data_IF_552820085849
#
_entry.id   IF_552820085849
#
_cell.length_a   1.000
_cell.length_b   1.000
_cell.length_c   1.000
_cell.angle_alpha   90.00
_cell.angle_beta   90.00
_cell.angle_gamma   90.00
#
_symmetry.space_group_name_H-M   'P 1'
#
loop_
_entity.id
_entity.type
_entity.pdbx_description
1 polymer ?
#
# COMPACT_ATOMS: atom_id res chain seq x y z
N UNK A 1 -12.19 8.21 -28.17
CA UNK A 1 -11.07 7.75 -29.12
C UNK A 1 -10.04 7.27 -27.43
N UNK A 2 -9.51 6.30 -27.94
CA UNK A 2 -8.73 5.52 -27.04
C UNK A 2 -7.24 5.51 -27.75
N UNK A 3 -6.24 6.60 -27.51
CA UNK A 3 -4.96 6.58 -27.48
C UNK A 3 -4.49 5.65 -26.27
N UNK A 4 -3.96 4.64 -26.30
CA UNK A 4 -3.27 3.66 -25.48
C UNK A 4 -2.12 3.42 -26.14
N UNK A 5 -1.15 3.96 -25.44
CA UNK A 5 0.75 3.79 -25.48
C UNK A 5 0.21 2.72 -24.73
N UNK A 6 0.84 0.99 -24.97
CA UNK A 6 1.12 0.22 -24.07
C UNK A 6 1.96 1.01 -22.68
N UNK A 7 1.89 0.68 -21.67
CA UNK A 7 2.97 0.96 -20.45
C UNK A 7 3.22 2.01 -20.20
N UNK A 8 2.84 2.94 -21.27
CA UNK A 8 3.39 4.77 -21.35
C UNK A 8 2.80 5.68 -20.87
N UNK A 9 1.32 5.43 -21.66
CA UNK A 9 0.05 5.77 -21.44
C UNK A 9 -1.64 5.67 -21.74
N UNK A 10 -2.64 6.27 -20.62
CA UNK A 10 -3.67 6.09 -20.89
C UNK A 10 -4.32 7.77 -21.24
N UNK A 11 -5.13 8.04 -22.31
CA UNK A 11 -6.16 8.97 -22.32
C UNK A 11 -7.06 8.76 -22.81
N UNK A 12 -8.28 9.29 -21.60
CA UNK A 12 -9.42 9.51 -21.84
C UNK A 12 -10.38 10.90 -22.17
N UNK A 13 -10.86 10.44 -23.12
CA UNK A 13 -12.11 11.76 -23.44
C UNK A 13 -13.21 11.59 -22.58
N UNK A 14 -14.03 12.98 -22.38
CA UNK A 14 -15.29 13.09 -21.92
C UNK A 14 -16.19 12.21 -22.37
N UNK A 15 -17.76 11.30 -21.97
CA UNK A 15 -18.18 10.73 -22.56
C UNK A 15 -19.74 11.93 -22.48
N UNK A 16 -20.03 12.45 -23.59
CA UNK A 16 -20.90 13.56 -23.68
C UNK A 16 -22.18 13.02 -23.53
N UNK A 17 -22.38 11.43 -23.55
CA UNK A 17 -23.73 10.78 -23.38
C UNK A 17 -23.95 9.98 -21.91
N UNK A 18 -23.33 10.49 -20.99
CA UNK A 18 -22.65 10.47 -20.18
C UNK A 18 -24.45 10.35 -18.75
N UNK A 19 -24.95 9.57 -18.41
CA UNK A 19 -25.86 9.32 -17.55
C UNK A 19 -26.40 10.47 -16.51
N UNK A 20 -25.11 10.31 -15.67
CA UNK A 20 -25.44 11.24 -14.40
C UNK A 20 -25.51 12.46 -14.65
N UNK A 21 -25.94 12.72 -13.35
CA UNK A 21 -25.93 14.26 -13.35
C UNK A 21 -25.17 14.63 -11.44
N UNK A 22 -24.94 15.15 -11.55
CA UNK A 22 -24.92 15.90 -9.88
C UNK A 22 -26.04 16.69 -9.31
N UNK A 23 -26.07 17.36 -7.75
CA UNK A 23 -26.65 17.77 -7.29
C UNK A 23 -27.35 18.71 -7.55
N UNK A 24 -26.76 19.45 -8.28
CA UNK A 24 -27.28 21.02 -9.26
C UNK A 24 -28.18 20.30 -10.91
N UNK A 25 -28.01 19.38 -11.06
CA UNK A 25 -28.08 18.82 -12.54
C UNK A 25 -27.04 19.11 -13.38
N UNK A 26 -25.88 19.38 -13.35
CA UNK A 26 -25.28 19.54 -14.52
C UNK A 26 -24.79 18.34 -14.58
N UNK A 27 -24.34 17.89 -15.89
CA UNK A 27 -23.33 17.13 -16.75
C UNK A 27 -22.70 16.62 -15.74
N UNK A 28 -22.18 14.85 -15.86
CA UNK A 28 -21.05 14.82 -15.35
C UNK A 28 -20.31 13.26 -16.61
N UNK A 29 -19.30 13.63 -16.88
CA UNK A 29 -17.93 13.79 -15.90
C UNK A 29 -17.71 15.59 -15.84
N UNK A 30 -17.39 16.17 -14.68
CA UNK A 30 -16.15 17.91 -14.94
C UNK A 30 -15.29 17.59 -16.10
N UNK A 31 -14.45 16.53 -15.89
CA UNK A 31 -13.48 16.47 -16.59
C UNK A 31 -13.53 16.05 -18.32
N UNK A 32 -13.22 17.13 -19.40
CA UNK A 32 -12.96 17.10 -20.60
C UNK A 32 -12.15 15.95 -20.72
N UNK A 33 -10.75 15.96 -20.21
CA UNK A 33 -10.13 14.59 -20.61
C UNK A 33 -9.45 14.06 -18.91
N UNK A 34 -9.01 12.85 -19.15
CA UNK A 34 -8.05 12.48 -18.06
C UNK A 34 -6.99 11.31 -18.67
N UNK A 35 -5.35 11.97 -18.73
CA UNK A 35 -4.24 11.30 -19.03
C UNK A 35 -3.56 10.51 -17.88
N UNK A 36 -3.51 9.13 -17.98
CA UNK A 36 -2.86 8.64 -16.67
C UNK A 36 -1.85 8.16 -17.58
N UNK A 37 -0.16 8.34 -16.66
CA UNK A 37 0.99 8.19 -17.17
C UNK A 37 1.48 6.94 -16.45
N UNK A 38 2.00 5.67 -16.96
CA UNK A 38 2.72 4.56 -16.28
C UNK A 38 4.10 4.56 -16.18
N UNK A 39 4.54 5.25 -14.82
CA UNK A 39 5.97 5.32 -14.82
C UNK A 39 5.95 4.08 -13.65
N UNK A 40 7.31 3.34 -13.59
CA UNK A 40 8.13 2.98 -12.37
C UNK A 40 8.60 3.64 -11.41
N UNK A 41 9.31 4.81 -11.79
CA UNK A 41 9.62 5.46 -10.81
C UNK A 41 9.14 6.81 -9.84
N UNK A 42 8.64 6.44 -8.99
CA UNK A 42 7.53 7.56 -8.47
C UNK A 42 8.45 8.66 -7.95
N UNK A 43 9.98 8.48 -7.66
CA UNK A 43 10.41 9.68 -7.23
C UNK A 43 10.41 10.93 -8.35
N UNK A 44 10.71 10.15 -9.42
CA UNK A 44 10.55 11.06 -10.29
C UNK A 44 9.34 11.46 -11.24
N UNK A 45 7.51 10.53 -10.32
CA UNK A 45 6.66 11.44 -10.78
C UNK A 45 6.63 12.34 -9.86
N UNK A 46 6.45 12.02 -8.43
CA UNK A 46 6.77 13.29 -7.71
C UNK A 46 7.30 14.29 -7.87
N UNK A 47 8.44 14.25 -8.34
CA UNK A 47 9.44 15.91 -9.03
C UNK A 47 8.65 15.96 -10.12
N UNK A 48 7.70 15.44 -11.24
CA UNK A 48 6.85 16.08 -11.84
C UNK A 48 5.99 16.72 -11.68
N UNK A 49 5.34 16.24 -10.63
CA UNK A 49 3.57 16.88 -9.44
C UNK A 49 4.34 18.27 -9.35
N UNK A 50 5.80 18.15 -8.63
CA UNK A 50 6.22 19.30 -7.81
C UNK A 50 6.34 20.79 -8.75
N UNK A 51 6.70 19.77 -10.16
CA UNK A 51 6.99 20.84 -11.62
C UNK A 51 5.91 21.24 -12.33
N UNK A 52 4.65 21.26 -11.75
CA UNK A 52 3.50 21.33 -12.40
C UNK A 52 3.09 20.32 -13.73
N UNK A 53 3.59 19.55 -14.07
CA UNK A 53 3.72 18.41 -14.85
C UNK A 53 2.71 17.92 -14.60
N UNK A 54 2.11 17.55 -13.65
CA UNK A 54 1.19 16.70 -13.02
C UNK A 54 0.26 16.95 -12.38
N UNK A 55 -0.73 16.87 -11.99
CA UNK A 55 -2.06 17.54 -11.47
C UNK A 55 -2.32 16.53 -10.26
N UNK A 56 -1.64 15.66 -10.40
CA UNK A 56 -1.98 14.21 -9.25
C UNK A 56 -1.26 13.31 -9.48
N UNK A 57 -0.40 12.72 -8.04
CA UNK A 57 0.39 11.72 -8.00
C UNK A 57 -0.79 10.64 -7.01
N UNK A 58 -0.17 9.35 -7.32
CA UNK A 58 -0.89 8.10 -7.22
C UNK A 58 -0.19 7.38 -6.03
N UNK A 59 -0.12 7.03 -4.52
CA UNK A 59 1.13 6.20 -4.41
C UNK A 59 2.54 7.49 -4.05
N UNK A 60 3.01 8.15 -3.17
CA UNK A 60 3.56 8.08 -2.98
C UNK A 60 5.30 7.69 -2.48
N UNK A 61 6.34 7.58 -2.78
CA UNK A 61 7.38 7.09 -1.90
C UNK A 61 7.65 6.69 -0.80
N UNK A 62 7.59 5.97 -0.02
CA UNK A 62 7.52 6.16 1.53
C UNK A 62 8.65 6.67 2.18
N UNK A 63 9.76 6.63 1.45
CA UNK A 63 11.37 7.71 1.77
C UNK A 63 10.54 9.17 1.78
N UNK A 64 9.66 9.68 0.45
CA UNK A 64 9.34 11.06 0.32
C UNK A 64 7.93 11.22 1.14
N UNK A 65 7.49 10.51 1.92
CA UNK A 65 6.18 10.66 2.83
C UNK A 65 6.25 11.45 3.83
N UNK A 66 7.50 11.10 4.59
CA UNK A 66 7.92 11.93 5.47
C UNK A 66 7.94 13.46 5.47
N UNK A 67 8.39 13.65 4.10
CA UNK A 67 9.57 15.22 3.73
C UNK A 67 7.77 15.75 3.76
N UNK A 68 6.75 14.96 2.99
CA UNK A 68 5.50 15.47 2.56
C UNK A 68 4.40 15.82 3.37
N UNK A 69 4.77 14.93 4.83
CA UNK A 69 4.07 15.26 6.14
C UNK A 69 4.26 16.33 7.17
N UNK A 70 5.50 16.37 6.60
CA UNK A 70 6.74 17.62 7.96
C UNK A 70 6.00 18.98 6.64
N UNK A 71 5.90 18.59 5.57
CA UNK A 71 4.98 20.17 4.72
C UNK A 71 4.31 20.50 5.18
N UNK A 72 2.96 19.40 4.86
CA UNK A 72 1.69 19.56 5.77
C UNK A 72 2.15 19.77 6.90
N UNK A 73 2.06 19.62 8.13
CA UNK A 73 2.14 19.85 9.71
C UNK A 73 2.38 21.34 9.52
N UNK A 74 3.85 21.78 8.23
CA UNK A 74 3.96 23.43 8.64
C UNK A 74 2.79 24.30 7.61
N UNK A 75 2.04 23.74 6.78
CA UNK A 75 1.45 24.48 6.36
C UNK A 75 -0.55 24.48 7.26
N UNK A 76 -0.28 23.58 8.15
CA UNK A 76 -1.52 23.87 9.29
C UNK A 76 -0.73 24.51 9.93
N UNK A 77 0.35 25.36 10.35
CA UNK A 77 0.60 26.29 11.51
C UNK A 77 0.72 27.34 10.48
N UNK A 78 0.16 27.64 9.58
CA UNK A 78 0.16 28.91 8.40
C UNK A 78 1.26 29.19 7.75
N UNK A 79 1.26 27.95 6.83
CA UNK A 79 1.89 28.29 5.68
C UNK A 79 1.38 27.78 4.81
N UNK A 80 1.73 28.32 3.24
CA UNK A 80 1.01 27.86 2.42
C UNK A 80 1.27 26.44 1.89
N UNK A 81 0.42 24.79 1.96
CA UNK A 81 0.35 24.13 1.59
C UNK A 81 0.96 23.63 0.25
N UNK A 82 2.26 23.12 -0.38
CA UNK A 82 2.42 22.95 -1.56
C UNK A 82 1.62 22.10 -2.02
N UNK A 83 1.62 21.46 -1.74
CA UNK A 83 -0.21 20.35 -2.37
C UNK A 83 -0.90 19.78 -1.10
N UNK A 84 -1.93 19.30 -1.64
CA UNK A 84 -2.99 18.69 -0.96
C UNK A 84 -3.18 17.21 -0.95
N UNK A 85 -2.88 16.71 0.44
CA UNK A 85 -2.81 15.40 0.71
C UNK A 85 -4.46 14.28 0.78
N UNK A 86 -4.49 13.46 0.48
CA UNK A 86 -5.95 12.91 0.58
C UNK A 86 -5.23 11.57 0.85
N UNK A 87 -5.83 11.45 2.24
CA UNK A 87 -5.28 9.69 2.24
C UNK A 87 -6.59 9.18 2.38
N UNK A 88 -6.51 7.98 1.87
CA UNK A 88 -7.93 6.65 2.24
C UNK A 88 -7.67 5.85 3.70
N UNK A 89 -8.58 5.83 4.69
CA UNK A 89 -8.37 4.86 5.67
C UNK A 89 -9.17 3.70 5.26
N UNK A 90 -9.79 3.36 4.11
CA UNK A 90 -10.25 1.80 4.03
C UNK A 90 -8.70 1.24 3.74
N UNK A 91 -9.35 0.38 4.36
CA UNK A 91 -7.82 -0.82 4.49
C UNK A 91 -7.96 -1.13 2.77
N UNK A 92 -6.80 -1.13 2.20
CA UNK A 92 -6.86 -1.75 0.80
C UNK A 92 -7.10 -3.49 0.74
N UNK A 93 -7.64 -4.18 -0.27
CA UNK A 93 -7.61 -4.96 -0.70
C UNK A 93 -6.80 -6.04 -1.21
N UNK A 94 -5.71 -5.66 -0.11
CA UNK A 94 -4.56 -6.59 -0.73
C UNK A 94 -3.73 -6.72 0.05
N UNK A 95 -2.89 -8.05 0.13
CA UNK A 95 -1.98 -8.80 1.82
C UNK A 95 -0.82 -8.97 1.19
N UNK A 96 0.39 -7.79 1.73
CA UNK A 96 1.96 -8.15 1.25
C UNK A 96 2.16 -9.46 2.08
N UNK A 97 3.14 -10.45 1.64
CA UNK A 97 3.49 -11.54 2.27
C UNK A 97 4.71 -12.44 1.88
N UNK A 98 5.23 -13.08 2.61
CA UNK A 98 5.85 -13.94 2.18
C UNK A 98 5.73 -15.71 1.74
N UNK A 99 6.03 -16.40 1.23
CA UNK A 99 5.34 -17.24 0.55
C UNK A 99 6.55 -18.56 1.07
N UNK A 100 6.46 -19.39 1.41
CA UNK A 100 7.44 -20.63 1.56
C UNK A 100 7.79 -21.38 0.27
N UNK A 101 9.12 -21.49 -0.41
CA UNK A 101 9.09 -22.51 -1.33
C UNK A 101 8.74 -23.85 -0.92
N UNK A 102 8.05 -24.52 -0.97
CA UNK A 102 8.00 -26.02 -0.29
C UNK A 102 8.72 -26.86 -0.71
N UNK A 103 8.99 -26.67 -2.04
CA UNK A 103 10.27 -27.74 -2.51
C UNK A 103 11.49 -27.70 -1.91
N UNK A 104 11.55 -26.68 -0.98
CA UNK A 104 12.88 -26.84 -0.22
C UNK A 104 12.87 -27.66 0.36
N UNK A 105 14.01 -28.67 1.67
CA UNK A 105 13.76 -29.20 2.39
C UNK A 105 13.56 -28.73 3.62
N UNK A 106 14.54 -27.53 4.06
CA UNK A 106 13.99 -26.74 4.47
C UNK A 106 12.62 -26.31 5.32
N UNK A 107 11.84 -25.77 4.39
CA UNK A 107 10.72 -25.47 4.26
C UNK A 107 9.75 -26.31 4.42
N UNK A 108 9.99 -27.72 4.05
CA UNK A 108 8.96 -28.98 4.58
C UNK A 108 8.86 -29.23 6.32
N UNK A 109 9.67 -28.54 7.24
CA UNK A 109 9.48 -28.86 8.39
C UNK A 109 8.61 -27.64 8.75
N UNK A 110 7.72 -28.16 9.07
CA UNK A 110 6.16 -26.83 9.95
C UNK A 110 7.16 -25.99 10.90
N UNK A 111 8.06 -26.80 12.30
CA UNK A 111 8.19 -25.81 12.72
C UNK A 111 9.38 -24.38 12.61
N UNK A 112 9.94 -24.88 11.45
CA UNK A 112 10.57 -23.69 10.72
C UNK A 112 9.69 -22.65 9.91
N UNK A 113 8.37 -23.50 9.80
CA UNK A 113 7.89 -22.02 9.31
C UNK A 113 7.16 -21.40 10.10
N UNK A 114 7.00 -22.37 11.18
CA UNK A 114 6.26 -21.07 12.38
C UNK A 114 7.27 -20.29 13.16
N UNK A 115 8.14 -20.84 13.01
CA UNK A 115 9.77 -19.61 13.65
C UNK A 115 9.59 -18.65 13.06
N UNK A 116 10.02 -18.98 11.77
CA UNK A 116 9.90 -17.59 10.73
C UNK A 116 8.59 -16.85 10.68
N UNK A 117 7.51 -17.14 10.78
CA UNK A 117 6.40 -16.34 10.90
C UNK A 117 6.19 -15.69 12.91
N UNK A 118 6.98 -16.40 13.34
CA UNK A 118 6.98 -15.66 15.27
C UNK A 118 8.30 -14.90 15.41
N UNK A 119 9.21 -15.06 13.95
CA UNK A 119 10.78 -14.07 14.24
C UNK A 119 10.73 -12.69 13.57
N UNK A 120 9.36 -12.15 12.87
CA UNK A 120 8.75 -11.22 12.21
C UNK A 120 8.08 -10.19 13.15
N UNK A 121 8.73 -9.23 13.06
CA UNK A 121 7.92 -8.39 13.38
C UNK A 121 7.44 -7.20 13.01
N UNK A 122 6.19 -7.61 12.62
CA UNK A 122 5.14 -7.34 11.61
C UNK A 122 4.80 -5.65 12.00
N UNK A 123 4.56 -5.05 13.21
CA UNK A 123 4.19 -3.71 13.40
C UNK A 123 5.43 -3.09 13.35
N UNK A 124 6.85 -3.49 13.50
CA UNK A 124 8.22 -2.82 13.42
C UNK A 124 7.72 -2.79 11.83
N UNK A 125 7.46 -3.37 10.82
CA UNK A 125 7.46 -3.69 9.71
C UNK A 125 6.42 -2.15 9.07
N UNK A 126 5.55 -2.42 9.30
CA UNK A 126 4.27 -1.22 8.92
C UNK A 126 5.04 0.04 9.55
N UNK A 127 5.24 0.25 10.85
CA UNK A 127 5.31 1.61 11.46
C UNK A 127 6.60 2.21 11.07
N UNK A 128 7.91 1.47 10.74
CA UNK A 128 9.30 2.12 10.47
C UNK A 128 9.76 1.92 8.83
N UNK A 129 8.93 0.48 8.41
CA UNK A 129 9.42 0.72 6.90
C UNK A 129 8.64 0.98 5.98
N UNK A 130 7.44 0.84 6.22
CA UNK A 130 6.38 1.54 5.60
C UNK A 130 5.38 2.41 6.05
N UNK A 131 6.18 3.33 7.02
CA UNK A 131 5.93 4.53 7.68
C UNK A 131 4.45 4.58 7.91
N UNK A 132 3.54 4.01 8.53
CA UNK A 132 2.65 3.25 9.32
C UNK A 132 0.85 3.29 8.12
N UNK A 133 2.11 2.93 6.50
CA UNK A 133 0.99 2.46 5.45
C UNK A 133 0.90 1.23 5.92
N UNK A 134 -0.91 0.78 5.64
CA UNK A 134 -1.17 -0.54 5.70
C UNK A 134 -1.58 -1.04 7.43
N UNK A 135 -1.93 -2.15 7.70
CA UNK A 135 -2.29 -2.98 8.93
C UNK A 135 -1.03 -4.31 9.30
N UNK A 136 -1.01 -4.19 10.60
CA UNK A 136 -0.19 -5.56 10.76
C UNK A 136 -1.05 -6.87 10.72
N UNK A 137 -0.50 -7.69 9.32
CA UNK A 137 -1.47 -8.98 9.44
C UNK A 137 -1.08 -9.96 9.95
N UNK A 138 -1.09 -10.16 11.17
CA UNK A 138 -1.58 -10.93 12.15
C UNK A 138 -1.91 -11.88 12.69
N UNK A 139 -3.11 -11.92 11.76
CA UNK A 139 -4.38 -12.56 11.87
C UNK A 139 -4.72 -13.55 10.65
N UNK A 140 -4.07 -13.60 9.18
CA UNK A 140 -3.87 -14.56 8.63
C UNK A 140 -4.08 -13.61 7.45
N UNK A 141 -3.98 -14.61 6.26
CA UNK A 141 -3.85 -13.45 4.80
C UNK A 141 -4.91 -12.20 4.38
N UNK A 142 -5.82 -13.18 5.07
CA UNK A 142 -7.60 -11.94 4.08
C UNK A 142 -7.45 -11.41 5.09
N UNK A 143 -7.60 -9.46 4.29
CA UNK A 143 -7.61 -8.91 5.41
C UNK A 143 -9.36 -8.60 5.80
N UNK A 144 -9.94 -7.65 6.81
CA UNK A 144 -11.30 -7.36 6.89
C UNK A 144 -11.58 -6.92 5.46
N UNK A 145 -13.00 -7.53 5.61
CA UNK A 145 -13.63 -7.45 4.33
C UNK A 145 -15.01 -7.68 4.29
N UNK A 146 -16.23 -6.67 4.16
CA UNK A 146 -17.29 -6.48 4.65
C UNK A 146 -17.71 -7.25 5.91
N UNK A 147 -18.79 -8.55 6.17
CA UNK A 147 -19.12 -9.07 7.08
C UNK A 147 -17.74 -9.97 7.92
N UNK A 148 -16.66 -9.79 6.97
CA UNK A 148 -15.49 -10.92 7.17
C UNK A 148 -14.45 -10.83 8.17
N UNK A 149 -14.75 -11.56 9.67
CA UNK A 149 -13.83 -11.37 11.22
C UNK A 149 -12.82 -11.89 10.96
N UNK A 150 -11.41 -11.46 10.26
CA UNK A 150 -10.37 -11.43 10.69
C UNK A 150 -9.71 -11.98 11.88
N UNK A 151 -10.26 -10.91 13.01
CA UNK A 151 -9.93 -11.65 14.51
C UNK A 151 -9.96 -12.94 14.89
N UNK A 152 -11.19 -13.69 14.65
CA UNK A 152 -11.21 -14.92 14.12
C UNK A 152 -10.44 -16.23 14.25
N UNK A 153 -9.55 -15.72 13.36
CA UNK A 153 -8.51 -16.72 12.72
C UNK A 153 -7.21 -16.35 13.69
N UNK A 154 -6.88 -17.42 14.21
CA UNK A 154 -5.61 -18.22 15.29
C UNK A 154 -4.17 -17.34 14.28
N UNK A 155 -3.93 -16.32 14.46
CA UNK A 155 -2.67 -15.93 13.69
C UNK A 155 -1.31 -16.24 14.82
N UNK A 156 -0.18 -15.69 14.34
CA UNK A 156 1.30 -15.58 15.03
C UNK A 156 1.40 -14.37 15.47
N UNK A 157 1.56 -14.04 16.65
CA UNK A 157 2.37 -12.59 17.29
C UNK A 157 3.66 -13.02 17.37
N UNK A 158 4.54 -11.89 17.68
CA UNK A 158 5.63 -11.89 17.27
C UNK A 158 6.78 -12.20 18.62
N UNK A 159 7.06 -13.23 18.25
CA UNK A 159 7.85 -13.77 19.92
C UNK A 159 9.22 -14.58 19.06
N UNK A 160 10.13 -13.69 18.95
CA UNK A 160 11.99 -14.31 18.82
C UNK A 160 12.21 -15.43 19.58
N UNK A 161 11.60 -15.65 20.63
CA UNK A 161 12.73 -16.54 21.51
C UNK A 161 11.58 -18.18 21.17
N UNK A 162 10.41 -18.25 21.14
CA UNK A 162 10.21 -19.11 20.79
C UNK A 162 10.27 -19.74 19.52
N UNK A 163 10.54 -18.82 18.60
CA UNK A 163 11.14 -18.73 17.17
C UNK A 163 12.36 -19.59 17.24
N UNK A 164 13.01 -19.38 18.23
CA UNK A 164 14.34 -19.73 18.35
C UNK A 164 14.36 -21.43 18.94
N UNK A 165 13.58 -21.29 19.75
CA UNK A 165 13.69 -22.93 20.43
C UNK A 165 13.11 -23.74 19.58
N UNK A 166 12.14 -23.60 18.66
CA UNK A 166 11.62 -23.68 17.29
C UNK A 166 12.82 -24.36 16.63
N UNK A 167 13.43 -23.94 16.30
CA UNK A 167 14.62 -23.77 14.81
C UNK A 167 15.25 -24.53 15.75
N UNK A 168 15.96 -24.51 16.97
CA UNK A 168 16.69 -25.34 17.87
C UNK A 168 16.30 -27.12 17.59
N UNK A 169 14.44 -27.47 18.10
CA UNK A 169 13.77 -28.54 17.93
C UNK A 169 14.21 -28.86 16.71
N UNK A 170 14.00 -28.37 15.87
CA UNK A 170 14.23 -28.50 14.16
C UNK A 170 15.62 -29.15 13.50
N UNK A 171 16.22 -28.98 14.52
CA UNK A 171 18.19 -29.64 14.10
C UNK A 171 18.52 -28.07 13.55
N UNK A 172 18.28 -26.84 14.22
CA UNK A 172 18.64 -25.79 13.09
C UNK A 172 19.50 -25.06 14.78
N UNK A 173 20.51 -25.55 15.52
CA UNK A 173 20.93 -25.13 16.92
C UNK A 173 21.97 -23.64 16.36
N UNK A 174 21.95 -22.38 16.94
CA UNK A 174 22.93 -21.65 16.44
C UNK A 174 24.48 -22.04 16.77
#
# INVERSE_FOLDING_TARGET
NKDIEENVELTMSRNENYWQKDENGNSLPYLDRLKIYFNSNKKAELANFRKGKLEMVYQLPGEELNEVLVSLDSAKAGGNPEFKLQSNKDNGLSTSFYCFNMLKPIFQNAEVRKAFNLAIDREKITKYTLHGEGEAAIYGLVPSLGDYDHTKVKGFDYNPDEAKRLLVKAGYPR
#
